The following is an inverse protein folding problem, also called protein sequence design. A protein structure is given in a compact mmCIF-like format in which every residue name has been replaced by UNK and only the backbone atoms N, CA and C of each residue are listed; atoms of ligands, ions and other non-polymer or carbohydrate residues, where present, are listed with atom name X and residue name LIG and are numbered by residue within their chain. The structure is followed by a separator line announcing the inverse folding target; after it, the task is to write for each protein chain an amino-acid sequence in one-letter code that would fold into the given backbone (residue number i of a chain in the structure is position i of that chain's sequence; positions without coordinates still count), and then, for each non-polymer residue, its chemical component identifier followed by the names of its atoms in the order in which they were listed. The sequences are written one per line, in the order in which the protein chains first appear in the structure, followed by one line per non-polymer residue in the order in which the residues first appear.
data_IF_631007365776
#
_entry.id   IF_631007365776
#
_cell.length_a   1.000
_cell.length_b   1.000
_cell.length_c   1.000
_cell.angle_alpha   90.00
_cell.angle_beta   90.00
_cell.angle_gamma   90.00
#
_symmetry.space_group_name_H-M   'P 1'
#
loop_
_entity.id
_entity.type
_entity.pdbx_description
1 polymer ?
#
# COMPACT_ATOMS: atom_id res chain seq x y z
N UNK A 1 16.74 -22.75 -12.09
CA UNK A 1 16.15 -22.22 -13.76
C UNK A 1 16.15 -20.68 -14.13
N UNK A 2 16.57 -19.90 -14.75
CA UNK A 2 16.28 -18.78 -15.40
C UNK A 2 14.51 -18.33 -15.93
N UNK A 3 14.54 -17.78 -15.45
CA UNK A 3 12.88 -17.18 -15.50
C UNK A 3 13.09 -16.77 -16.81
N UNK A 4 12.04 -16.32 -17.67
CA UNK A 4 12.10 -16.02 -19.08
C UNK A 4 11.99 -14.13 -19.24
N UNK A 5 12.20 -13.40 -19.65
CA UNK A 5 12.07 -11.54 -20.10
C UNK A 5 11.05 -11.65 -21.32
N UNK A 6 9.56 -10.71 -20.61
CA UNK A 6 8.81 -10.63 -21.45
C UNK A 6 8.38 -8.82 -21.48
N UNK A 7 8.30 -8.83 -22.30
CA UNK A 7 7.82 -7.12 -22.90
C UNK A 7 6.43 -6.87 -23.44
N UNK A 8 5.26 -6.39 -22.80
CA UNK A 8 3.81 -6.26 -23.20
C UNK A 8 4.13 -4.76 -23.45
N UNK A 9 3.80 -4.35 -24.09
CA UNK A 9 3.36 -3.29 -24.93
C UNK A 9 2.85 -2.52 -26.06
N UNK A 10 1.56 -1.76 -24.86
CA UNK A 10 0.84 -1.33 -26.59
C UNK A 10 0.20 -2.57 -27.07
N UNK A 11 -0.55 -3.73 -25.76
CA UNK A 11 -1.15 -5.02 -26.49
C UNK A 11 -2.32 -4.99 -25.56
N UNK A 12 -3.94 -5.71 -26.32
CA UNK A 12 -4.37 -6.09 -25.57
C UNK A 12 -4.41 -7.47 -25.25
N UNK A 13 -4.82 -7.88 -23.87
CA UNK A 13 -5.41 -9.39 -23.85
C UNK A 13 -6.88 -9.75 -23.26
N UNK A 14 -6.94 -10.71 -24.00
CA UNK A 14 -8.49 -10.95 -23.12
C UNK A 14 -8.70 -12.05 -22.64
N UNK A 15 -9.13 -12.52 -21.54
CA UNK A 15 -9.50 -14.35 -21.26
C UNK A 15 -8.26 -14.89 -21.65
N UNK A 16 -6.85 -14.27 -21.11
CA UNK A 16 -5.76 -15.62 -21.51
C UNK A 16 -5.11 -15.73 -20.28
N UNK A 17 -4.26 -17.21 -20.08
CA UNK A 17 -3.83 -17.61 -19.23
C UNK A 17 -2.33 -17.38 -18.85
N UNK A 18 -1.97 -16.24 -17.82
CA UNK A 18 -0.28 -16.38 -17.61
C UNK A 18 0.23 -17.18 -16.29
N UNK A 19 -0.72 -18.17 -15.91
CA UNK A 19 -0.55 -18.57 -14.54
C UNK A 19 0.99 -19.65 -14.47
N UNK A 20 1.18 -19.39 -13.41
CA UNK A 20 2.89 -20.27 -13.73
C UNK A 20 3.98 -19.45 -13.81
N UNK A 21 3.85 -18.45 -14.63
CA UNK A 21 4.71 -17.73 -15.42
C UNK A 21 5.58 -17.42 -14.14
N UNK A 22 7.22 -17.35 -14.97
CA UNK A 22 8.51 -17.00 -14.25
C UNK A 22 9.42 -16.16 -14.82
N UNK A 23 9.22 -15.07 -14.91
CA UNK A 23 9.49 -13.54 -15.04
C UNK A 23 11.10 -13.45 -14.50
N UNK A 24 11.95 -13.46 -15.23
CA UNK A 24 13.37 -12.85 -14.62
C UNK A 24 13.02 -11.27 -15.04
N UNK A 25 12.72 -10.64 -16.05
CA UNK A 25 12.14 -9.60 -15.98
C UNK A 25 10.65 -9.79 -16.94
N UNK A 26 9.65 -8.89 -16.25
CA UNK A 26 8.91 -8.83 -16.75
C UNK A 26 8.62 -7.18 -16.88
N UNK A 27 8.43 -6.45 -18.12
CA UNK A 27 8.04 -4.79 -18.57
C UNK A 27 6.67 -5.43 -19.30
N UNK A 28 5.66 -4.20 -18.52
CA UNK A 28 3.82 -4.11 -19.54
C UNK A 28 4.02 -2.86 -19.13
N UNK A 29 3.36 -2.26 -20.54
CA UNK A 29 3.54 -0.86 -20.34
C UNK A 29 1.99 -0.48 -21.16
N UNK A 30 1.69 0.62 -21.55
CA UNK A 30 0.38 1.00 -22.23
C UNK A 30 -0.37 -0.50 -22.80
N UNK A 31 -0.72 -1.28 -21.90
CA UNK A 31 -1.19 -2.36 -22.51
C UNK A 31 -2.95 -2.60 -21.67
N UNK A 32 -3.59 -2.81 -22.12
CA UNK A 32 -5.24 -3.50 -21.49
C UNK A 32 -5.34 -5.33 -21.20
N UNK A 33 -5.27 -5.73 -20.11
CA UNK A 33 -5.75 -6.68 -20.19
C UNK A 33 -7.13 -6.81 -19.39
N UNK A 34 -8.42 -8.04 -19.79
CA UNK A 34 -9.25 -7.99 -19.39
C UNK A 34 -9.55 -9.74 -18.93
N UNK A 35 -10.13 -9.88 -17.66
CA UNK A 35 -9.57 -11.28 -17.57
C UNK A 35 -9.25 -12.38 -17.44
N UNK A 36 -8.10 -11.78 -17.03
CA UNK A 36 -6.89 -12.62 -17.88
C UNK A 36 -6.24 -13.33 -16.07
N UNK A 37 -5.95 -14.33 -16.50
CA UNK A 37 -5.24 -14.92 -15.44
C UNK A 37 -3.17 -15.10 -15.17
N UNK A 38 -3.02 -14.17 -13.95
CA UNK A 38 -1.61 -13.88 -13.81
C UNK A 38 -1.47 -15.15 -11.97
N UNK A 39 -2.33 -16.18 -12.18
CA UNK A 39 -2.07 -16.59 -10.24
C UNK A 39 -0.95 -17.96 -10.82
N UNK A 40 0.02 -17.72 -9.15
CA UNK A 40 1.27 -17.82 -8.89
C UNK A 40 2.28 -17.64 -9.72
N UNK A 41 2.27 -15.96 -10.51
CA UNK A 41 3.13 -15.52 -11.38
C UNK A 41 4.29 -15.18 -10.21
N UNK A 42 5.60 -15.46 -11.16
CA UNK A 42 6.51 -14.89 -10.20
C UNK A 42 7.51 -14.45 -10.73
N UNK A 43 7.99 -13.04 -10.29
CA UNK A 43 8.49 -11.81 -10.77
C UNK A 43 9.70 -11.34 -10.53
N UNK A 44 10.89 -11.77 -10.88
CA UNK A 44 12.03 -11.64 -10.11
C UNK A 44 12.49 -9.53 -10.55
N UNK A 45 12.15 -9.40 -11.66
CA UNK A 45 11.60 -7.16 -11.76
C UNK A 45 10.41 -7.61 -12.43
N UNK A 46 9.88 -6.55 -11.78
CA UNK A 46 8.92 -6.20 -12.64
C UNK A 46 8.53 -4.99 -12.59
N UNK A 47 8.67 -4.13 -13.59
CA UNK A 47 8.03 -2.83 -14.47
C UNK A 47 6.75 -2.75 -15.08
N UNK A 48 5.68 -2.24 -13.92
CA UNK A 48 3.98 -2.17 -14.78
C UNK A 48 3.85 -0.86 -14.82
N UNK A 49 2.98 -0.71 -15.60
CA UNK A 49 2.51 0.78 -16.06
C UNK A 49 3.56 1.87 -16.89
N UNK A 50 4.58 1.03 -17.48
CA UNK A 50 5.56 1.80 -18.49
C UNK A 50 5.02 2.66 -19.45
N UNK A 51 5.32 3.92 -19.94
CA UNK A 51 5.08 5.03 -20.43
C UNK A 51 3.82 5.44 -20.37
N UNK A 52 3.38 7.04 -20.96
CA UNK A 52 2.39 8.02 -20.88
C UNK A 52 0.70 7.45 -20.80
N UNK A 53 0.52 6.78 -20.76
CA UNK A 53 -0.76 6.00 -20.78
C UNK A 53 -1.00 4.90 -20.01
N UNK A 54 -1.84 5.09 -19.28
CA UNK A 54 -2.03 3.82 -18.06
C UNK A 54 -1.99 2.70 -18.65
N UNK A 55 -1.68 1.47 -18.06
CA UNK A 55 -2.06 0.10 -18.25
C UNK A 55 -2.77 -0.55 -17.50
N UNK A 56 -4.42 -0.93 -17.97
CA UNK A 56 -5.49 -0.72 -17.01
C UNK A 56 -5.34 -3.07 -17.16
N UNK A 57 -5.53 -3.44 -16.06
CA UNK A 57 -6.07 -4.61 -15.23
C UNK A 57 -7.41 -4.36 -14.88
N UNK A 58 -8.27 -5.22 -15.91
CA UNK A 58 -9.52 -5.08 -15.21
C UNK A 58 -9.95 -6.77 -15.38
N UNK A 59 -10.48 -6.96 -13.83
CA UNK A 59 -11.43 -8.69 -13.64
C UNK A 59 -10.10 -9.78 -13.89
N UNK A 60 -8.91 -9.02 -13.69
CA UNK A 60 -7.64 -10.15 -13.62
C UNK A 60 -7.27 -10.72 -12.09
N UNK A 61 -6.83 -11.97 -12.11
CA UNK A 61 -6.27 -12.40 -10.97
C UNK A 61 -4.82 -12.44 -10.90
N UNK A 62 -4.17 -11.88 -9.18
CA UNK A 62 -2.84 -12.14 -9.37
C UNK A 62 -2.40 -13.31 -8.17
N UNK A 63 -3.75 -13.82 -7.96
CA UNK A 63 -3.63 -14.95 -6.58
C UNK A 63 -2.20 -16.04 -6.60
N UNK A 64 -1.56 -16.06 -5.60
CA UNK A 64 -0.60 -16.39 -5.22
C UNK A 64 0.83 -16.02 -5.72
N UNK A 65 0.44 -14.78 -6.53
CA UNK A 65 1.74 -14.15 -6.98
C UNK A 65 3.02 -13.02 -5.94
N UNK A 66 4.47 -13.29 -6.71
CA UNK A 66 5.02 -13.15 -5.86
C UNK A 66 5.65 -12.28 -6.84
N UNK A 67 5.88 -10.77 -6.12
CA UNK A 67 6.68 -9.60 -6.41
C UNK A 67 7.69 -9.23 -6.30
N UNK A 68 9.36 -9.03 -6.49
CA UNK A 68 10.34 -9.25 -5.63
C UNK A 68 10.53 -7.09 -5.95
N UNK A 69 11.58 -7.00 -7.11
CA UNK A 69 11.68 -5.48 -7.67
C UNK A 69 10.67 -5.19 -8.51
N UNK A 70 9.92 -4.71 -8.17
CA UNK A 70 8.77 -3.82 -8.57
C UNK A 70 8.73 -2.37 -8.47
N UNK A 71 8.76 -1.83 -10.04
CA UNK A 71 8.60 -0.20 -9.83
C UNK A 71 6.94 -0.57 -10.74
N UNK A 72 6.29 0.35 -9.94
CA UNK A 72 4.90 0.97 -10.49
C UNK A 72 4.98 2.16 -11.35
N UNK A 73 4.20 2.15 -12.79
CA UNK A 73 4.24 3.58 -13.28
C UNK A 73 2.24 4.07 -13.23
N UNK A 74 2.21 4.53 -14.92
CA UNK A 74 0.86 4.56 -14.19
C UNK A 74 -0.18 3.20 -15.04
N UNK A 75 -0.51 3.03 -13.84
CA UNK A 75 -1.53 1.57 -13.25
C UNK A 75 -3.00 2.05 -13.07
N UNK A 76 -3.83 0.78 -13.14
CA UNK A 76 -5.26 1.12 -13.22
C UNK A 76 -5.83 -0.43 -13.14
N UNK A 77 -5.97 -0.77 -12.39
CA UNK A 77 -6.57 -2.36 -11.43
C UNK A 77 -8.06 -1.93 -11.11
N UNK A 78 -9.00 -2.54 -11.64
CA UNK A 78 -10.77 -2.60 -11.60
C UNK A 78 -10.90 -4.05 -11.39
N UNK A 79 -10.95 -4.26 -10.04
CA UNK A 79 -11.88 -5.47 -9.73
C UNK A 79 -11.18 -6.58 -10.05
N UNK A 80 -9.71 -6.09 -9.65
CA UNK A 80 -8.62 -7.32 -9.43
C UNK A 80 -8.59 -8.58 -8.17
N UNK A 81 -8.14 -9.30 -8.19
CA UNK A 81 -7.34 -9.84 -6.76
C UNK A 81 -6.15 -10.77 -6.75
N UNK A 82 -5.98 -10.01 -5.78
CA UNK A 82 -4.04 -10.64 -5.33
C UNK A 82 -4.24 -11.29 -3.63
N UNK A 83 -4.86 -12.08 -4.16
CA UNK A 83 -4.58 -13.29 -2.42
C UNK A 83 -3.82 -13.63 -2.52
N UNK A 84 -3.25 -14.01 -1.42
CA UNK A 84 -2.07 -14.92 -0.67
C UNK A 84 -0.97 -14.49 -1.61
N UNK A 85 -0.70 -12.81 -1.89
CA UNK A 85 0.45 -12.38 -2.69
C UNK A 85 1.42 -11.86 -1.67
N UNK A 86 2.58 -12.49 -2.09
CA UNK A 86 3.68 -11.70 -1.31
C UNK A 86 4.35 -10.31 -2.23
N UNK A 87 3.73 -9.16 -1.93
CA UNK A 87 3.74 -7.60 -2.31
C UNK A 87 4.79 -7.15 -1.60
N UNK A 88 6.14 -6.67 -1.74
CA UNK A 88 7.12 -5.56 -0.77
C UNK A 88 7.45 -4.48 -1.56
N UNK A 89 7.35 -3.25 -0.35
CA UNK A 89 7.87 -2.04 -1.04
C UNK A 89 7.05 -1.24 -2.29
N UNK A 90 6.09 -1.95 -2.47
CA UNK A 90 4.85 -1.60 -3.66
C UNK A 90 4.59 0.07 -3.03
N UNK A 91 5.46 1.15 -4.11
CA UNK A 91 4.53 2.39 -3.69
C UNK A 91 4.40 2.91 -4.98
N UNK A 92 2.98 3.37 -4.56
CA UNK A 92 1.92 3.19 -5.50
C UNK A 92 1.39 5.07 -6.01
N UNK A 93 2.08 5.85 -6.69
CA UNK A 93 2.14 6.99 -6.82
C UNK A 93 1.02 7.66 -7.25
N UNK A 94 0.74 7.06 -8.77
CA UNK A 94 0.13 7.57 -10.28
C UNK A 94 -0.87 5.83 -10.30
N UNK A 95 -1.05 5.66 -9.57
CA UNK A 95 -1.86 4.12 -9.85
C UNK A 95 -3.56 4.57 -9.39
N UNK A 96 -4.46 3.53 -10.08
CA UNK A 96 -6.05 3.58 -9.36
C UNK A 96 -5.88 2.01 -9.18
N UNK A 97 -6.62 2.08 -7.51
CA UNK A 97 -7.10 0.91 -7.27
C UNK A 97 -8.71 0.96 -7.14
N UNK A 98 -9.51 0.57 -8.07
CA UNK A 98 -10.95 0.24 -7.71
C UNK A 98 -11.77 -1.25 -7.76
N UNK A 99 -12.20 -1.09 -6.30
CA UNK A 99 -12.81 -2.30 -6.02
C UNK A 99 -11.67 -3.95 -6.10
N UNK A 100 -10.80 -3.62 -5.76
CA UNK A 100 -9.40 -4.55 -5.36
C UNK A 100 -9.67 -5.37 -4.23
N UNK A 101 -9.10 -6.86 -4.25
CA UNK A 101 -9.03 -7.54 -3.07
C UNK A 101 -7.65 -8.22 -2.99
N UNK A 102 -7.32 -7.50 -1.97
CA UNK A 102 -6.24 -8.05 -1.45
C UNK A 102 -5.91 -8.77 -0.04
N UNK A 103 -5.00 -9.90 -0.26
CA UNK A 103 -4.63 -10.86 1.19
C UNK A 103 -3.40 -11.24 0.84
N UNK A 104 -2.75 -11.62 2.35
CA UNK A 104 -1.57 -11.73 1.77
C UNK A 104 -0.33 -10.33 2.85
N UNK A 105 0.60 -10.71 2.66
CA UNK A 105 1.88 -10.05 3.25
C UNK A 105 2.29 -8.77 1.86
N UNK A 106 1.80 -7.26 2.35
CA UNK A 106 2.03 -6.22 1.83
C UNK A 106 2.69 -5.35 2.19
N UNK A 107 4.08 -5.96 2.83
CA UNK A 107 4.92 -5.06 3.87
C UNK A 107 5.45 -3.91 2.99
N UNK A 108 5.38 -2.54 3.37
CA UNK A 108 5.78 -1.79 3.13
C UNK A 108 4.35 -1.19 1.60
N UNK A 109 3.73 -1.50 1.70
CA UNK A 109 2.53 -0.94 0.64
C UNK A 109 2.15 0.26 0.64
N UNK A 110 2.46 1.22 -0.50
CA UNK A 110 1.84 2.69 0.09
C UNK A 110 0.76 3.03 -1.36
N UNK A 111 -0.19 3.09 -1.07
CA UNK A 111 -1.43 3.97 -1.99
C UNK A 111 -1.81 5.24 -1.69
N UNK A 112 -1.45 5.87 -2.84
CA UNK A 112 -1.56 7.64 -2.98
C UNK A 112 -3.02 7.68 -3.60
N UNK A 113 -3.54 8.89 -3.11
CA UNK A 113 -4.72 9.87 -3.49
C UNK A 113 -4.64 10.12 -4.38
N UNK A 114 -3.22 10.70 -4.83
CA UNK A 114 -2.63 11.87 -6.08
C UNK A 114 -1.50 11.70 -5.71
N UNK A 115 -0.94 11.56 -7.68
CA UNK A 115 0.40 11.66 -7.89
C UNK A 115 0.80 12.98 -8.78
N UNK A 116 1.70 12.86 -9.28
CA UNK A 116 2.45 13.17 -10.57
C UNK A 116 3.04 12.67 -11.04
N UNK A 117 2.07 13.03 -12.33
CA UNK A 117 2.50 11.96 -13.30
C UNK A 117 3.66 12.22 -14.62
N UNK A 118 4.15 13.54 -14.37
CA UNK A 118 5.52 14.27 -14.25
C UNK A 118 6.11 15.26 -12.85
N UNK A 119 7.21 15.54 -13.47
CA UNK A 119 7.65 16.34 -12.32
C UNK A 119 7.30 18.06 -11.79
N UNK A 120 6.99 18.58 -12.51
CA UNK A 120 6.34 19.47 -12.69
C UNK A 120 4.75 20.03 -12.95
N UNK A 121 4.18 19.16 -13.35
CA UNK A 121 2.74 18.39 -13.14
C UNK A 121 1.90 18.74 -12.04
N UNK A 122 0.48 19.08 -11.78
CA UNK A 122 0.05 19.19 -10.84
C UNK A 122 -0.11 18.12 -10.22
N UNK A 123 -0.64 18.08 -9.03
CA UNK A 123 -0.75 16.44 -8.56
C UNK A 123 -2.62 15.87 -9.28
N UNK A 124 -2.34 14.82 -9.40
CA UNK A 124 -3.54 14.28 -10.40
C UNK A 124 -4.58 13.26 -9.30
N UNK A 125 -5.97 13.64 -9.39
CA UNK A 125 -6.34 12.55 -8.04
C UNK A 125 -6.02 10.86 -8.93
N UNK A 126 -6.23 10.21 -7.62
CA UNK A 126 -5.53 8.36 -7.99
C UNK A 126 -7.27 8.02 -7.87
N UNK A 127 -7.97 7.16 -8.31
CA UNK A 127 -8.94 6.21 -7.69
C UNK A 127 -8.49 5.20 -6.55
N UNK A 128 -8.66 5.56 -5.81
CA UNK A 128 -8.12 4.70 -4.84
C UNK A 128 -9.70 4.26 -3.72
N UNK A 129 -10.69 2.68 -4.56
CA UNK A 129 -12.43 3.39 -3.62
C UNK A 129 -12.38 1.55 -3.86
N UNK A 130 -12.88 0.92 -2.58
CA UNK A 130 -13.78 0.35 -2.76
C UNK A 130 -13.54 -1.39 -2.75
N UNK A 131 -11.90 -0.84 -1.98
CA UNK A 131 -10.82 -2.28 -2.10
C UNK A 131 -10.95 -3.08 -0.64
N UNK A 132 -10.69 -4.30 -0.79
CA UNK A 132 -10.58 -4.70 0.92
C UNK A 132 -9.34 -5.60 1.16
N UNK A 133 -9.19 -4.84 1.76
CA UNK A 133 -7.47 -5.31 2.75
C UNK A 133 -7.78 -6.17 3.60
N UNK A 134 -9.00 -6.69 4.27
CA UNK A 134 -9.49 -7.25 5.68
C UNK A 134 -8.35 -8.26 5.71
N UNK A 135 -8.27 -9.20 4.97
CA UNK A 135 -6.81 -10.49 5.09
C UNK A 135 -5.89 -9.67 4.63
N UNK A 136 -5.18 -8.80 4.63
CA UNK A 136 -4.19 -8.44 4.16
C UNK A 136 -3.40 -7.99 5.72
N UNK A 137 -1.70 -8.69 5.44
CA UNK A 137 -1.06 -7.84 6.56
C UNK A 137 -0.15 -6.57 6.18
N UNK A 138 -0.37 -5.06 6.24
CA UNK A 138 0.32 -4.30 5.62
C UNK A 138 1.20 -3.68 6.37
N UNK A 139 2.22 -3.67 6.83
CA UNK A 139 3.19 -3.35 7.78
C UNK A 139 4.40 -2.61 7.21
N UNK A 140 4.39 -1.43 7.98
CA UNK A 140 5.52 0.12 7.44
C UNK A 140 5.11 0.43 6.28
N UNK A 141 4.12 0.28 5.77
CA UNK A 141 3.31 1.03 4.72
C UNK A 141 2.17 1.59 4.83
N UNK A 142 1.49 2.17 4.02
CA UNK A 142 0.37 3.40 4.44
C UNK A 142 -0.45 3.63 3.01
N UNK A 143 -1.42 4.80 3.41
CA UNK A 143 -2.71 5.51 2.58
C UNK A 143 -1.93 7.10 2.67
N UNK A 144 -1.48 7.62 1.69
CA UNK A 144 -1.01 9.15 0.99
C UNK A 144 -2.36 9.67 0.54
N UNK A 145 -1.50 11.25 0.05
CA UNK A 145 -2.02 12.24 -0.50
C UNK A 145 -3.55 12.22 -0.49
N UNK A 146 -4.56 12.32 0.14
CA UNK A 146 -6.10 12.33 0.40
C UNK A 146 -6.72 11.14 -0.04
N UNK A 147 -6.27 9.77 0.35
CA UNK A 147 -7.17 8.37 0.28
C UNK A 147 -8.44 8.78 1.76
N UNK A 148 -9.40 8.72 1.35
CA UNK A 148 -10.32 7.99 2.04
C UNK A 148 -10.95 7.01 2.71
N UNK A 149 -10.25 6.66 3.99
CA UNK A 149 -10.00 5.33 4.34
C UNK A 149 -11.53 4.75 4.84
N UNK A 150 -12.60 5.67 4.89
CA UNK A 150 -13.79 5.15 5.14
C UNK A 150 -14.50 4.70 3.85
N UNK A 151 -14.19 4.21 3.08
CA UNK A 151 -13.90 3.86 0.98
C UNK A 151 -13.43 2.81 1.03
N UNK A 152 -12.83 1.91 2.20
CA UNK A 152 -11.96 0.80 2.15
C UNK A 152 -12.30 -0.09 3.45
N UNK A 153 -11.85 -1.37 3.09
CA UNK A 153 -12.38 -2.18 4.08
C UNK A 153 -10.77 -2.49 4.70
N UNK A 154 -10.46 -2.03 5.77
CA UNK A 154 -9.07 -1.72 6.29
C UNK A 154 -8.67 -3.70 7.05
N UNK A 155 -7.39 -3.62 6.74
CA UNK A 155 -6.87 -4.41 7.23
C UNK A 155 -7.68 -5.10 9.30
N UNK A 156 -7.95 -5.89 9.34
CA UNK A 156 -8.48 -6.72 10.90
C UNK A 156 -7.22 -7.05 11.86
N UNK A 157 -6.32 -6.86 11.10
CA UNK A 157 -5.26 -7.64 12.06
C UNK A 157 -4.45 -7.01 13.18
N UNK A 158 -4.93 -6.97 14.38
CA UNK A 158 -4.14 -5.69 15.63
C UNK A 158 -3.60 -4.93 15.10
N UNK A 159 -2.64 -5.14 14.89
CA UNK A 159 -1.10 -4.28 14.37
C UNK A 159 -1.57 -2.96 13.67
N UNK A 160 -3.01 -3.18 12.82
CA UNK A 160 -3.44 -1.70 12.09
C UNK A 160 -4.42 -1.14 13.07
N UNK A 161 -4.31 0.00 13.35
CA UNK A 161 -5.29 1.05 14.13
C UNK A 161 -5.45 2.42 12.86
N UNK A 162 -6.88 2.68 12.84
CA UNK A 162 -7.30 3.82 12.04
C UNK A 162 -7.39 4.38 13.27
N UNK A 163 -7.18 5.77 12.42
CA UNK A 163 -6.98 7.16 13.27
C UNK A 163 -7.90 8.09 12.36
N UNK A 164 -9.33 8.25 13.11
CA UNK A 164 -10.08 9.06 11.97
C UNK A 164 -9.59 10.67 12.16
N UNK A 165 -9.58 10.98 13.48
CA UNK A 165 -9.34 12.42 13.37
C UNK A 165 -6.89 12.46 13.74
N UNK A 166 -6.62 12.71 12.41
CA UNK A 166 -5.27 12.89 12.84
C UNK A 166 -4.72 14.04 13.73
N UNK A 167 -6.09 15.17 13.45
CA UNK A 167 -5.70 16.57 14.05
C UNK A 167 -5.88 16.53 15.97
N UNK A 168 -6.92 15.65 15.95
CA UNK A 168 -6.64 15.82 17.70
C UNK A 168 -5.97 14.25 18.35
N UNK A 169 -5.67 13.45 17.66
CA UNK A 169 -4.93 12.10 17.94
C UNK A 169 -3.29 12.28 18.13
N UNK A 170 -2.81 12.93 17.09
CA UNK A 170 -1.41 12.97 16.95
C UNK A 170 -0.75 13.79 17.58
N UNK A 171 -1.10 14.75 18.42
CA UNK A 171 -0.95 15.94 19.41
C UNK A 171 -0.92 15.53 20.44
N UNK A 172 -1.92 14.15 21.35
CA UNK A 172 -2.00 13.67 22.42
C UNK A 172 -1.20 12.40 22.64
N UNK A 173 -0.93 11.94 21.21
CA UNK A 173 0.04 10.84 21.08
C UNK A 173 1.45 11.35 21.78
N UNK A 174 1.60 12.33 20.57
CA UNK A 174 2.56 13.32 20.99
C UNK A 174 3.43 13.20 22.70
N UNK A 175 2.41 14.07 23.29
CA UNK A 175 2.25 14.65 24.33
C UNK A 175 2.41 13.33 25.31
N UNK A 176 2.21 12.28 25.33
CA UNK A 176 2.58 11.26 26.12
C UNK A 176 3.18 10.77 26.01
N UNK A 177 4.18 10.35 24.47
CA UNK A 177 5.65 9.94 24.16
C UNK A 177 6.45 10.18 24.87
N UNK A 178 6.41 11.82 25.00
CA UNK A 178 7.18 12.73 25.17
C UNK A 178 7.66 12.31 27.19
N UNK A 179 6.73 11.60 27.70
CA UNK A 179 6.61 11.53 29.10
C UNK A 179 7.11 10.14 28.84
N UNK A 180 7.56 9.39 28.27
CA UNK A 180 8.33 7.97 28.57
C UNK A 180 9.39 8.04 28.38
N UNK A 181 10.59 7.04 29.68
CA UNK A 181 11.43 7.73 30.25
C UNK A 181 12.66 7.04 29.50
N UNK A 182 11.79 5.50 28.50
CA UNK A 182 13.11 5.11 27.93
C UNK A 182 13.20 5.96 26.79
N UNK A 183 14.87 6.67 26.41
CA UNK A 183 15.07 7.18 25.14
C UNK A 183 14.51 6.38 24.08
N UNK A 184 15.10 4.93 23.65
CA UNK A 184 15.26 4.83 22.74
C UNK A 184 14.24 4.10 21.94
N UNK A 185 13.19 3.85 22.83
CA UNK A 185 11.61 3.22 22.91
C UNK A 185 11.27 5.24 22.43
N UNK A 186 11.09 5.92 23.24
CA UNK A 186 10.48 7.08 23.18
C UNK A 186 11.16 7.58 21.39
N UNK A 187 12.37 7.96 21.00
CA UNK A 187 12.66 8.53 19.99
C UNK A 187 12.32 7.24 18.71
N UNK A 188 11.88 6.33 19.09
CA UNK A 188 11.55 5.56 17.82
C UNK A 188 9.94 5.87 17.78
N UNK A 189 9.40 5.92 18.89
CA UNK A 189 7.85 6.17 18.28
C UNK A 189 7.32 7.40 18.41
N UNK A 190 8.19 8.75 18.49
CA UNK A 190 8.09 10.23 17.90
C UNK A 190 8.91 9.93 16.48
N UNK A 191 9.28 9.11 15.74
CA UNK A 191 9.72 8.99 14.59
C UNK A 191 8.71 8.32 13.97
N UNK A 192 8.01 7.34 14.22
CA UNK A 192 6.54 6.55 13.88
C UNK A 192 5.54 7.70 13.90
N UNK A 193 5.34 8.60 14.52
CA UNK A 193 4.46 9.87 14.76
C UNK A 193 4.88 10.76 14.33
N UNK A 194 5.93 11.03 13.63
CA UNK A 194 6.15 12.25 12.54
C UNK A 194 6.01 12.05 11.08
N UNK A 195 6.06 10.30 10.87
CA UNK A 195 5.67 10.22 9.70
C UNK A 195 4.19 10.58 9.33
N UNK A 196 4.00 9.93 10.30
CA UNK A 196 1.70 10.49 10.54
C UNK A 196 1.73 11.64 10.32
N UNK A 197 2.61 12.26 11.07
CA UNK A 197 2.17 13.87 11.04
C UNK A 197 2.42 14.57 9.84
N UNK A 198 3.59 13.92 9.05
CA UNK A 198 3.82 14.77 7.34
C UNK A 198 2.93 13.72 6.96
N UNK A 199 2.43 12.71 6.64
CA UNK A 199 1.24 12.47 5.56
C UNK A 199 -0.36 13.42 5.81
N UNK A 200 -0.21 13.28 7.03
CA UNK A 200 -1.80 14.45 7.85
C UNK A 200 -1.39 15.86 7.11
N UNK A 201 -0.41 16.00 7.10
CA UNK A 201 -0.11 17.83 6.68
C UNK A 201 0.18 18.04 4.89
N UNK A 202 0.33 16.42 4.49
CA UNK A 202 0.23 16.94 2.90
C UNK A 202 -0.87 16.26 2.70
N UNK A 203 -1.46 16.38 3.36
CA UNK A 203 -3.58 16.31 3.10
C UNK A 203 -4.22 14.82 3.36
N UNK A 204 -3.90 14.25 3.99
CA UNK A 204 -4.21 12.53 4.21
C UNK A 204 -5.36 12.61 5.12
N UNK A 205 -6.32 12.78 4.85
CA UNK A 205 -7.11 13.10 5.74
C UNK A 205 -7.83 11.99 7.41
N UNK A 206 -7.34 10.62 6.70
CA UNK A 206 -7.28 9.70 7.83
C UNK A 206 -5.94 9.16 7.94
N UNK A 207 -5.60 8.23 8.98
CA UNK A 207 -4.34 7.97 8.79
C UNK A 207 -4.56 6.43 9.56
N UNK A 208 -3.73 5.52 9.05
CA UNK A 208 -3.75 4.20 9.44
C UNK A 208 -2.07 3.60 9.94
N UNK A 209 -1.95 3.69 11.29
CA UNK A 209 -0.87 3.27 11.62
C UNK A 209 -0.91 1.52 12.09
N UNK A 210 0.45 1.95 11.50
CA UNK A 210 0.60 -0.12 10.70
C UNK A 210 1.91 -0.16 10.64
N UNK A 211 2.85 -0.09 11.88
CA UNK A 211 4.16 -0.08 12.17
C UNK A 211 5.12 -1.08 11.18
N UNK A 212 6.41 -1.20 10.73
CA UNK A 212 7.15 -2.49 10.44
C UNK A 212 7.77 -2.64 12.03
N UNK A 213 8.04 -3.84 11.90
CA UNK A 213 9.03 -4.69 12.85
C UNK A 213 10.27 -4.02 12.80
N UNK A 214 11.42 -4.38 13.66
CA UNK A 214 12.64 -3.45 13.75
C UNK A 214 13.96 -4.23 14.88
N UNK A 215 14.29 -2.92 14.79
CA UNK A 215 15.22 -3.14 16.60
C UNK A 215 14.42 -3.41 17.49
N UNK A 216 14.55 -4.34 18.58
CA UNK A 216 14.14 -3.55 19.56
C UNK A 216 13.05 -3.00 20.71
N UNK A 217 14.45 -2.07 20.61
CA UNK A 217 13.65 -0.53 20.63
C UNK A 217 12.32 -0.29 20.02
N UNK A 218 12.31 -0.19 18.71
CA UNK A 218 11.46 -0.12 17.54
C UNK A 218 10.08 -1.27 17.83
N UNK A 219 10.41 -2.02 17.95
CA UNK A 219 9.03 -3.50 18.71
C UNK A 219 8.73 -3.01 19.71
N UNK A 220 9.40 -2.30 20.72
CA UNK A 220 8.82 -2.01 21.75
C UNK A 220 8.02 -0.29 22.16
N UNK A 221 8.65 0.06 21.05
CA UNK A 221 7.80 1.57 20.61
C UNK A 221 6.36 0.94 20.11
N UNK A 222 6.67 0.35 18.82
CA UNK A 222 5.25 -0.04 18.06
C UNK A 222 4.22 -0.61 19.10
N UNK A 223 4.44 -1.45 19.92
CA UNK A 223 3.61 -2.05 20.56
C UNK A 223 2.80 -1.27 21.81
N UNK A 224 3.80 -0.18 22.54
CA UNK A 224 3.46 0.58 22.91
C UNK A 224 2.25 1.80 22.71
N UNK A 225 2.74 2.38 21.16
CA UNK A 225 2.22 2.88 20.60
C UNK A 225 1.16 2.86 19.91
N UNK A 226 0.68 1.56 19.48
CA UNK A 226 -0.53 0.32 18.87
C UNK A 226 -1.56 0.74 20.17
N UNK A 227 -1.04 0.34 21.51
CA UNK A 227 -1.45 0.56 22.54
C UNK A 227 -2.36 2.33 23.04
N UNK A 228 -1.21 2.70 23.15
CA UNK A 228 -1.58 4.58 23.43
C UNK A 228 -2.74 4.76 22.02
N UNK A 229 -2.34 4.75 21.40
CA UNK A 229 -3.20 5.27 20.04
C UNK A 229 -4.58 4.63 19.95
N UNK A 230 -4.65 3.13 19.78
CA UNK A 230 -6.24 3.06 20.44
C UNK A 230 -7.23 3.41 21.41
N UNK A 231 -6.17 3.43 22.79
CA UNK A 231 -7.32 4.06 24.06
C UNK A 231 -7.54 5.54 23.44
N UNK A 232 -6.68 6.05 23.08
CA UNK A 232 -6.87 7.74 22.11
C UNK A 232 -8.15 7.81 21.01
N UNK A 233 -8.31 6.97 20.28
CA UNK A 233 -9.04 7.15 19.23
C UNK A 233 -10.21 6.35 20.12
N UNK A 234 -10.24 5.54 20.95
CA UNK A 234 -11.52 5.13 21.95
C UNK A 234 -12.47 6.27 22.35
N UNK A 235 -11.02 6.86 23.56
CA UNK A 235 -12.05 7.64 24.07
C UNK A 235 -12.36 9.25 23.91
N UNK A 236 -11.90 9.11 22.29
CA UNK A 236 -12.46 10.12 21.74
C UNK A 236 -13.59 10.21 20.32
N UNK A 237 -14.33 9.18 20.72
CA UNK A 237 -15.30 8.58 19.68
C UNK A 237 -16.47 9.08 20.79
N UNK A 238 -17.61 9.70 20.35
CA UNK A 238 -18.43 10.00 20.88
C UNK A 238 -19.69 9.12 21.88
#
# INVERSE_FOLDING_TARGET
MAGERATMLDETHRDEDFSGRRFAYWTVGMSTFERCQFSNVRATIAELGVGPTPTVFRDCSFDGSRFNRTTLGLLRFERCTFRNVVMRKWISPDSDFVDCVFSGDLAELTLAGAGRRAYSSPLTPNEVVGNDLRDAVMLGGGFRAGVDLSRQQLPTDPRHVLIPDPGATLPAAFAVVRSWDDRDVRTSAESTLAVLDEDFRRGQPQLLLCPAGGTPAKEAANARLLELVRGLVKDGSP
#
